data_IF_932180868166
#
_entry.id   IF_932180868166
#
_cell.length_a   1.000
_cell.length_b   1.000
_cell.length_c   1.000
_cell.angle_alpha   90.00
_cell.angle_beta   90.00
_cell.angle_gamma   90.00
#
_symmetry.space_group_name_H-M   'P 1'
#
loop_
_entity.id
_entity.type
_entity.pdbx_description
1 polymer ?
#
# COMPACT_ATOMS: atom_id res chain seq x y z
N UNK A 1 5.77 12.08 8.81
CA UNK A 1 4.74 13.06 9.58
C UNK A 1 3.72 12.06 10.58
N UNK A 2 3.03 10.91 10.08
CA UNK A 2 2.44 10.03 11.34
C UNK A 2 3.33 9.68 12.13
N UNK A 3 2.48 9.08 13.73
CA UNK A 3 3.32 8.48 14.38
C UNK A 3 1.94 7.36 14.92
N UNK A 4 2.47 6.34 13.72
CA UNK A 4 1.23 5.55 13.85
C UNK A 4 1.55 4.26 14.80
N UNK A 5 2.60 4.16 15.32
CA UNK A 5 3.17 3.13 16.30
C UNK A 5 2.86 3.83 17.82
N UNK A 6 2.31 5.10 18.07
CA UNK A 6 1.89 4.97 18.94
C UNK A 6 0.20 5.02 19.46
N UNK A 7 -0.44 4.96 17.83
CA UNK A 7 -1.91 4.88 18.48
C UNK A 7 -1.99 3.13 17.59
N UNK A 8 -1.17 2.59 16.83
CA UNK A 8 -1.44 1.53 16.56
C UNK A 8 -0.80 0.54 16.69
N UNK A 9 -1.29 -0.98 16.85
CA UNK A 9 -0.27 -2.33 16.51
C UNK A 9 -0.39 -2.89 15.64
N UNK A 10 0.52 -3.10 14.93
CA UNK A 10 0.75 -4.09 13.62
C UNK A 10 0.41 -5.09 13.40
N UNK A 11 -0.82 -5.25 12.33
CA UNK A 11 -1.30 -6.85 12.15
C UNK A 11 -0.41 -8.01 12.12
N UNK A 12 -0.81 -9.18 12.54
CA UNK A 12 0.24 -10.47 12.58
C UNK A 12 -0.38 -11.29 11.89
N UNK A 13 -1.27 -11.21 11.43
CA UNK A 13 -2.09 -12.30 10.03
C UNK A 13 -2.78 -11.38 9.14
N UNK A 14 -2.64 -12.12 7.38
CA UNK A 14 -2.94 -11.16 6.72
C UNK A 14 -3.82 -12.07 5.76
N UNK A 15 -4.96 -11.72 5.22
CA UNK A 15 -6.15 -12.72 4.77
C UNK A 15 -6.41 -11.95 3.06
N UNK A 16 -6.67 -12.22 2.22
CA UNK A 16 -7.39 -11.91 1.06
C UNK A 16 -8.80 -11.88 0.95
N UNK A 17 -9.46 -11.00 0.72
CA UNK A 17 -10.81 -10.86 0.73
C UNK A 17 -11.53 -11.35 -0.34
N UNK A 18 -12.49 -12.06 -0.07
CA UNK A 18 -13.70 -12.57 -1.65
C UNK A 18 -14.40 -11.64 -1.99
N UNK A 19 -14.61 -11.07 -2.71
CA UNK A 19 -15.67 -10.64 -3.54
C UNK A 19 -15.70 -10.41 -5.03
N UNK A 20 -17.53 -11.19 -4.83
CA UNK A 20 -17.80 -11.40 -6.44
C UNK A 20 -17.11 -12.18 -7.05
N UNK A 21 -16.71 -13.48 -6.06
CA UNK A 21 -15.60 -14.32 -7.09
C UNK A 21 -14.04 -13.90 -7.51
N UNK A 22 -13.44 -13.20 -6.63
CA UNK A 22 -12.32 -12.39 -6.92
C UNK A 22 -11.80 -12.33 -5.64
N UNK A 23 -10.44 -12.81 -5.75
CA UNK A 23 -9.95 -12.71 -4.37
C UNK A 23 -8.53 -11.42 -4.47
N UNK A 24 -8.90 -10.25 -3.49
CA UNK A 24 -8.24 -9.70 -3.22
C UNK A 24 -7.18 -9.72 -2.21
N UNK A 25 -5.86 -8.99 -2.80
CA UNK A 25 -5.44 -8.30 -1.64
C UNK A 25 -4.97 -7.17 -1.16
N UNK A 26 -5.73 -6.90 0.14
CA UNK A 26 -5.99 -5.35 0.42
C UNK A 26 -4.67 -5.04 1.19
N UNK A 27 -4.18 -4.19 0.99
CA UNK A 27 -3.36 -3.15 1.65
C UNK A 27 -2.95 -2.10 1.86
N UNK A 28 -2.26 -1.83 3.37
CA UNK A 28 -2.38 -0.24 3.19
C UNK A 28 -1.37 0.66 3.39
N UNK A 29 -1.36 1.82 2.38
CA UNK A 29 -0.27 2.84 2.14
C UNK A 29 1.17 2.35 2.33
N UNK A 30 2.23 2.32 3.58
CA UNK A 30 3.28 1.69 3.58
C UNK A 30 3.30 0.47 3.23
N UNK A 31 2.54 -0.63 3.59
CA UNK A 31 2.30 -1.96 3.27
C UNK A 31 3.46 -2.24 1.91
N UNK A 32 3.13 -1.44 0.69
CA UNK A 32 3.73 -1.46 -0.42
C UNK A 32 4.82 -0.85 -0.99
N UNK A 33 5.69 -0.04 0.56
CA UNK A 33 7.22 0.38 0.09
C UNK A 33 8.27 -0.05 0.88
N UNK A 34 8.05 -1.05 1.22
CA UNK A 34 8.78 -1.98 1.59
C UNK A 34 9.77 -2.96 0.60
N UNK A 35 10.14 -2.10 -0.56
CA UNK A 35 10.80 -2.34 -1.46
C UNK A 35 12.41 -3.11 -1.28
N UNK A 36 12.89 -2.43 -0.39
CA UNK A 36 14.49 -1.77 -0.47
C UNK A 36 14.96 -1.69 1.15
N UNK A 37 16.00 -2.41 1.31
CA UNK A 37 17.15 -2.52 2.57
C UNK A 37 17.04 -2.18 4.10
N UNK A 38 16.20 -1.37 3.67
CA UNK A 38 15.99 -0.50 5.21
C UNK A 38 14.20 -0.84 5.90
N UNK A 39 13.85 -2.14 6.51
CA UNK A 39 12.78 -2.47 6.44
C UNK A 39 12.33 -1.70 7.78
N UNK A 40 10.93 -1.15 7.60
CA UNK A 40 9.71 -0.52 8.25
C UNK A 40 8.98 -1.24 9.00
N UNK A 41 8.90 -2.84 8.43
CA UNK A 41 8.14 -3.95 8.97
C UNK A 41 9.15 -5.22 9.06
N UNK A 42 8.66 -6.10 9.80
CA UNK A 42 10.08 -7.19 10.04
C UNK A 42 8.91 -8.12 9.01
N UNK A 43 8.32 -8.15 8.13
CA UNK A 43 7.53 -9.20 7.10
C UNK A 43 6.62 -7.76 6.08
N UNK A 44 7.26 -8.17 5.23
CA UNK A 44 6.33 -7.31 4.18
C UNK A 44 5.02 -7.87 3.97
N UNK A 45 3.19 -7.47 3.84
CA UNK A 45 2.20 -8.43 3.90
C UNK A 45 1.64 -8.83 2.34
N UNK A 46 2.79 -8.13 1.50
CA UNK A 46 2.28 -8.87 0.24
C UNK A 46 3.00 -10.23 -0.09
N UNK A 47 4.19 -10.35 0.51
CA UNK A 47 5.30 -11.61 0.72
C UNK A 47 4.22 -12.56 1.41
N UNK A 48 3.33 -12.44 1.99
CA UNK A 48 2.07 -13.53 2.67
C UNK A 48 1.03 -13.44 1.84
N UNK A 49 0.83 -12.67 1.76
CA UNK A 49 -0.85 -12.65 0.48
C UNK A 49 -0.60 -13.31 -0.65
N UNK A 50 0.50 -12.92 -1.34
CA UNK A 50 0.57 -13.78 -2.62
C UNK A 50 0.39 -14.88 -2.56
N UNK A 51 1.03 -15.58 -1.31
CA UNK A 51 1.19 -17.30 -1.32
C UNK A 51 -1.04 -18.06 -1.40
N UNK A 52 -1.70 -17.11 -1.18
CA UNK A 52 -3.11 -16.67 -1.15
C UNK A 52 -4.00 -17.19 -2.11
N UNK A 53 -2.82 -16.93 -3.50
CA UNK A 53 -3.37 -16.67 -5.10
C UNK A 53 -4.31 -15.62 -5.55
N UNK A 54 -4.36 -14.34 -4.87
CA UNK A 54 -5.28 -13.21 -5.41
C UNK A 54 -5.20 -12.63 -6.56
N UNK A 55 -6.28 -12.32 -7.34
CA UNK A 55 -6.39 -12.06 -8.71
C UNK A 55 -6.06 -10.62 -8.93
N UNK A 56 -5.96 -9.88 -7.81
CA UNK A 56 -5.76 -8.06 -7.64
C UNK A 56 -5.00 -7.45 -5.97
N UNK A 57 -4.48 -6.66 -6.34
CA UNK A 57 -3.80 -5.78 -5.31
C UNK A 57 -4.34 -4.46 -5.22
N UNK A 58 -5.75 -4.30 -4.07
CA UNK A 58 -5.45 -2.81 -4.02
C UNK A 58 -4.91 -2.05 -2.22
N UNK A 59 -4.07 -1.29 -2.82
CA UNK A 59 -3.93 -0.01 -1.84
C UNK A 59 -4.66 0.71 -1.74
N UNK A 60 -4.89 1.17 -0.10
CA UNK A 60 -5.66 2.47 0.11
C UNK A 60 -5.06 3.38 0.85
N UNK A 61 -4.74 4.60 0.56
CA UNK A 61 -3.69 5.29 0.84
C UNK A 61 -3.96 6.71 1.40
N UNK A 62 -2.82 7.05 2.79
CA UNK A 62 -3.35 8.35 2.99
C UNK A 62 -1.81 9.26 2.72
N UNK A 63 -1.47 8.96 1.50
CA UNK A 63 0.04 9.62 1.04
C UNK A 63 -0.29 10.91 1.03
N UNK A 64 0.30 11.70 2.00
CA UNK A 64 0.95 13.39 1.84
C UNK A 64 1.39 13.77 0.39
N UNK A 65 1.09 14.60 -0.05
CA UNK A 65 1.70 15.56 -1.34
C UNK A 65 3.14 15.99 -0.98
N UNK A 66 3.83 15.72 -2.05
CA UNK A 66 5.71 16.57 -1.67
C UNK A 66 5.58 16.40 -3.63
N UNK A 67 5.95 17.65 -3.49
CA UNK A 67 6.31 18.21 -5.02
C UNK A 67 7.59 16.95 -5.55
N UNK A 68 8.09 16.21 -5.16
CA UNK A 68 9.43 15.26 -5.38
C UNK A 68 8.73 13.66 -5.63
N UNK A 69 7.51 13.72 -4.64
CA UNK A 69 7.18 11.98 -4.72
C UNK A 69 6.48 11.54 -5.31
N UNK A 70 5.84 12.35 -6.21
CA UNK A 70 4.98 11.45 -7.72
C UNK A 70 5.79 10.28 -8.46
N UNK A 71 6.98 10.57 -8.64
CA UNK A 71 7.82 9.84 -9.30
C UNK A 71 7.60 8.56 -9.18
N UNK A 72 8.70 8.68 -7.65
CA UNK A 72 8.72 7.34 -6.65
C UNK A 72 7.00 6.70 -5.99
N UNK A 73 6.44 7.35 -5.95
CA UNK A 73 4.76 6.33 -6.02
C UNK A 73 4.38 5.73 -6.86
N UNK A 74 4.79 6.50 -8.60
CA UNK A 74 4.71 5.62 -9.34
C UNK A 74 5.29 4.55 -9.38
N UNK A 75 7.23 4.36 -9.56
CA UNK A 75 7.56 3.39 -9.42
C UNK A 75 7.60 2.58 -8.77
N UNK A 76 7.40 2.47 -7.32
CA UNK A 76 6.92 1.78 -6.37
C UNK A 76 5.85 0.49 -6.40
N UNK A 77 4.55 1.51 -6.88
CA UNK A 77 3.70 0.50 -7.13
C UNK A 77 3.66 -0.44 -8.25
N UNK A 78 4.80 0.37 -9.97
CA UNK A 78 5.11 -0.43 -10.81
C UNK A 78 5.81 -1.75 -10.54
N UNK A 79 6.60 -1.09 -9.55
CA UNK A 79 7.67 -2.57 -9.09
C UNK A 79 6.94 -3.54 -8.31
N UNK A 80 5.69 -3.10 -7.55
CA UNK A 80 4.86 -4.20 -6.84
C UNK A 80 4.50 -5.00 -8.04
N UNK A 81 3.43 -4.51 -9.04
CA UNK A 81 2.36 -4.65 -9.78
C UNK A 81 3.65 -5.61 -10.63
N UNK A 82 4.90 -5.43 -10.96
CA UNK A 82 5.82 -6.23 -11.64
C UNK A 82 6.26 -7.59 -10.67
N UNK A 83 6.53 -7.60 -9.68
CA UNK A 83 7.26 -8.61 -8.63
C UNK A 83 5.99 -9.42 -8.33
N UNK A 84 4.81 -8.94 -8.25
CA UNK A 84 4.05 -10.14 -7.82
C UNK A 84 2.85 -10.25 -9.37
N UNK A 85 3.29 -10.06 -10.31
CA UNK A 85 2.65 -10.28 -11.43
C UNK A 85 1.06 -9.90 -11.68
N UNK A 86 0.74 -9.07 -10.73
CA UNK A 86 -0.57 -8.71 -10.57
C UNK A 86 -0.88 -7.73 -10.82
N UNK A 87 -2.60 -6.92 -11.33
CA UNK A 87 -3.04 -5.39 -11.50
C UNK A 87 -3.25 -5.13 -10.25
N UNK A 88 -3.02 -3.54 -9.89
CA UNK A 88 -2.93 -2.82 -8.96
C UNK A 88 -3.76 -1.90 -9.09
N UNK A 89 -4.46 -1.83 -8.00
CA UNK A 89 -5.11 -0.37 -7.86
C UNK A 89 -5.11 0.22 -6.87
N UNK A 90 -4.34 1.49 -6.65
CA UNK A 90 -4.04 2.32 -5.83
C UNK A 90 -5.32 3.42 -6.02
N UNK A 91 -5.76 3.78 -4.78
CA UNK A 91 -6.95 4.57 -4.27
C UNK A 91 -5.84 5.69 -3.06
N UNK A 92 -5.74 7.06 -3.19
CA UNK A 92 -5.33 7.79 -2.55
C UNK A 92 -6.52 8.97 -1.91
N UNK A 93 -6.22 9.55 -0.56
CA UNK A 93 -6.61 10.75 -0.44
C UNK A 93 -6.82 11.95 -1.07
N UNK A 94 -7.68 12.55 -1.27
CA UNK A 94 -7.30 13.92 -1.88
C UNK A 94 -8.19 14.98 -0.71
N UNK A 95 -7.63 16.08 -0.84
CA UNK A 95 -8.16 17.56 -0.16
C UNK A 95 -7.10 17.46 1.27
N UNK A 96 -7.23 18.38 2.14
CA UNK A 96 -6.41 19.20 3.13
C UNK A 96 -6.84 18.51 4.38
N UNK A 97 -5.76 18.19 5.46
CA UNK A 97 -6.44 18.32 6.92
C UNK A 97 -5.24 18.72 7.35
N UNK A 98 -5.72 19.94 8.44
CA UNK A 98 -5.10 21.06 9.03
C UNK A 98 -3.60 20.99 8.15
N UNK A 99 -2.17 21.08 8.41
CA UNK A 99 -1.20 21.39 7.66
C UNK A 99 -0.38 20.30 6.62
N UNK A 100 -1.96 19.17 6.27
CA UNK A 100 -1.29 18.37 5.37
C UNK A 100 -2.06 18.32 3.94
N UNK A 101 -1.27 18.25 2.99
CA UNK A 101 -2.34 18.13 1.60
C UNK A 101 -1.94 16.95 1.16
N UNK A 102 -3.09 16.17 0.70
CA UNK A 102 -3.52 15.13 0.26
C UNK A 102 -4.11 15.36 -1.46
N UNK A 103 -3.17 14.66 -2.49
CA UNK A 103 -3.65 15.04 -3.45
C UNK A 103 -3.89 14.32 -4.50
N UNK A 104 -4.23 13.22 -3.63
CA UNK A 104 -4.81 11.93 -4.93
C UNK A 104 -3.68 11.42 -5.56
N UNK A 105 -4.05 11.84 -7.16
CA UNK A 105 -3.50 10.79 -7.92
C UNK A 105 -3.31 9.12 -7.95
N UNK A 106 -4.45 9.23 -7.77
CA UNK A 106 -5.11 7.28 -7.90
C UNK A 106 -5.21 7.05 -9.45
#
# INVERSE_FOLDING_TARGET
>A
VFDEYRYFEPARSFNCIEFKGQKIALTICEDLWNINDNPLYISNPMDVLIDQKPDLMINIAASPFSYTHDDERIKILSDNSRKYALPLLYVNQVGSQTEIIFDGGS
#
